data_IF_361027336971
#
_entry.id   IF_361027336971
#
_cell.length_a   1.000
_cell.length_b   1.000
_cell.length_c   1.000
_cell.angle_alpha   90.00
_cell.angle_beta   90.00
_cell.angle_gamma   90.00
#
_symmetry.space_group_name_H-M   'P 1'
#
loop_
_entity.id
_entity.type
_entity.pdbx_description
1 polymer ?
#
# COMPACT_ATOMS: atom_id res chain seq x y z
N UNK A 1 -43.92 31.52 -17.60
CA UNK A 1 -42.80 31.30 -18.06
C UNK A 1 -41.60 31.27 -16.88
N UNK A 2 -41.16 31.04 -16.13
CA UNK A 2 -39.74 30.78 -15.67
C UNK A 2 -39.64 29.43 -14.30
N UNK A 3 -39.67 28.37 -14.61
CA UNK A 3 -39.52 27.52 -13.62
C UNK A 3 -38.07 27.44 -13.74
N UNK A 4 -36.96 28.38 -13.00
CA UNK A 4 -35.30 27.86 -13.20
C UNK A 4 -35.26 26.40 -12.22
N UNK A 5 -35.20 25.29 -12.56
CA UNK A 5 -35.22 24.38 -11.84
C UNK A 5 -33.84 24.45 -10.63
N UNK A 6 -33.06 25.07 -10.12
CA UNK A 6 -32.32 25.59 -9.62
C UNK A 6 -32.02 23.99 -8.80
N UNK A 7 -30.84 23.10 -9.49
CA UNK A 7 -30.80 21.92 -8.76
C UNK A 7 -29.86 22.67 -7.23
N UNK A 8 -30.19 21.87 -6.24
CA UNK A 8 -29.78 22.12 -4.71
C UNK A 8 -28.95 21.08 -3.77
N UNK A 9 -28.17 20.94 -3.18
CA UNK A 9 -27.55 20.30 -2.45
C UNK A 9 -28.30 19.57 -1.49
N UNK A 10 -28.99 18.24 -1.31
CA UNK A 10 -30.02 17.90 -0.26
C UNK A 10 -29.69 18.03 1.34
N UNK A 11 -28.39 18.42 1.04
CA UNK A 11 -27.64 18.92 2.75
C UNK A 11 -27.14 19.56 3.37
N UNK A 12 -26.96 20.43 2.51
CA UNK A 12 -26.74 22.01 2.75
C UNK A 12 -27.63 23.08 1.96
N UNK A 13 -28.48 22.68 1.65
CA UNK A 13 -29.43 23.37 0.41
C UNK A 13 -28.34 24.44 -0.33
N UNK A 14 -27.50 24.52 -0.68
CA UNK A 14 -26.70 25.45 -1.64
C UNK A 14 -27.22 25.30 -3.07
N UNK A 15 -26.82 26.24 -3.79
CA UNK A 15 -27.39 26.13 -4.96
C UNK A 15 -26.37 25.44 -5.90
N UNK A 16 -26.27 24.90 -7.44
CA UNK A 16 -25.08 24.31 -8.47
C UNK A 16 -24.78 25.76 -8.25
N UNK A 17 -24.98 26.91 -8.10
CA UNK A 17 -23.75 28.16 -8.74
C UNK A 17 -23.01 28.56 -7.41
N UNK A 18 -23.67 27.92 -6.10
CA UNK A 18 -22.64 28.24 -4.71
C UNK A 18 -21.55 27.35 -4.35
N UNK A 19 -21.34 26.21 -5.29
CA UNK A 19 -20.42 24.96 -5.05
C UNK A 19 -19.94 24.98 -6.27
N UNK A 20 -18.66 24.59 -6.12
CA UNK A 20 -17.66 23.90 -6.98
C UNK A 20 -18.21 22.79 -8.51
N UNK A 21 -19.01 21.69 -7.11
CA UNK A 21 -19.64 21.28 -7.82
C UNK A 21 -20.77 19.73 -6.97
N UNK A 22 -21.84 19.91 -8.08
CA UNK A 22 -22.83 19.35 -7.46
C UNK A 22 -22.89 17.55 -8.14
N UNK A 23 -23.49 16.41 -7.65
CA UNK A 23 -23.09 15.38 -7.81
C UNK A 23 -25.15 14.91 -7.85
N UNK A 24 -25.05 14.26 -8.70
CA UNK A 24 -26.57 13.82 -9.00
C UNK A 24 -26.68 12.53 -8.48
N UNK A 25 -27.53 11.76 -7.53
CA UNK A 25 -28.10 10.48 -7.07
C UNK A 25 -28.85 9.94 -8.24
N UNK A 26 -29.48 8.75 -7.38
CA UNK A 26 -30.79 8.29 -7.79
C UNK A 26 -32.13 9.08 -7.24
N UNK A 27 -33.34 9.46 -7.67
CA UNK A 27 -34.55 10.09 -7.02
C UNK A 27 -34.03 11.42 -6.59
N UNK A 28 -33.71 11.92 -7.12
CA UNK A 28 -33.48 13.74 -7.67
C UNK A 28 -32.81 14.23 -6.33
N UNK A 29 -31.83 13.47 -5.46
CA UNK A 29 -31.37 13.29 -4.57
C UNK A 29 -29.82 14.47 -5.38
N UNK A 30 -29.19 15.30 -4.69
CA UNK A 30 -28.00 15.88 -4.67
C UNK A 30 -27.23 16.28 -3.83
N UNK A 31 -25.87 15.93 -3.96
CA UNK A 31 -24.55 16.41 -2.97
C UNK A 31 -23.78 16.41 -3.69
N UNK A 32 -23.57 18.01 -2.91
CA UNK A 32 -21.75 18.64 -3.27
C UNK A 32 -20.70 18.79 -2.99
N UNK A 33 -19.51 18.72 -3.52
CA UNK A 33 -18.65 18.65 -2.86
C UNK A 33 -18.18 18.97 -1.34
N UNK A 34 -18.78 19.99 -0.65
CA UNK A 34 -18.32 20.46 0.55
C UNK A 34 -19.02 19.36 1.55
N UNK A 35 -20.05 19.16 1.19
CA UNK A 35 -20.79 17.93 1.94
C UNK A 35 -19.80 16.78 1.62
N UNK A 36 -19.62 15.79 0.64
CA UNK A 36 -18.61 15.08 0.34
C UNK A 36 -17.57 15.28 0.99
N UNK A 37 -16.80 16.20 1.11
CA UNK A 37 -15.53 16.69 2.20
C UNK A 37 -16.11 16.33 3.85
N UNK A 38 -17.20 16.87 4.02
CA UNK A 38 -17.70 17.06 5.67
C UNK A 38 -18.08 15.75 5.88
N UNK A 39 -18.87 14.50 5.02
CA UNK A 39 -19.31 13.34 5.46
C UNK A 39 -17.98 12.72 5.64
N UNK A 40 -16.62 12.57 4.77
CA UNK A 40 -15.59 12.34 4.60
C UNK A 40 -15.10 12.12 6.23
N UNK A 41 -14.94 13.15 6.42
CA UNK A 41 -14.55 13.64 7.96
C UNK A 41 -15.07 13.32 9.18
N UNK A 42 -16.68 13.29 9.10
CA UNK A 42 -17.09 12.88 10.12
C UNK A 42 -17.29 11.38 10.03
N UNK A 43 -16.62 10.32 8.94
CA UNK A 43 -16.49 9.09 8.75
C UNK A 43 -15.34 8.53 9.71
N UNK A 44 -14.50 9.60 9.02
CA UNK A 44 -13.03 9.52 9.63
C UNK A 44 -12.62 9.49 10.83
N UNK A 45 -13.68 10.38 11.58
CA UNK A 45 -13.51 10.86 12.83
C UNK A 45 -14.66 9.17 14.22
N UNK A 46 -15.15 8.55 13.19
CA UNK A 46 -16.04 7.22 13.91
C UNK A 46 -14.85 5.84 13.65
N UNK A 47 -13.68 6.31 13.29
CA UNK A 47 -13.23 4.78 12.97
C UNK A 47 -11.96 5.08 14.36
N UNK A 48 -11.71 4.24 15.23
CA UNK A 48 -11.05 4.37 16.41
C UNK A 48 -9.61 4.29 16.16
N UNK A 49 -9.03 4.83 15.70
CA UNK A 49 -7.45 5.31 15.76
C UNK A 49 -6.92 6.73 16.04
N UNK A 50 -6.40 6.04 17.39
CA UNK A 50 -5.68 7.58 17.64
C UNK A 50 -4.56 7.40 16.76
N UNK A 51 -4.09 8.37 15.64
CA UNK A 51 -2.83 8.80 15.57
C UNK A 51 -2.18 9.95 15.35
N UNK A 52 -1.15 10.35 16.50
CA UNK A 52 -0.33 11.04 16.10
C UNK A 52 -0.51 12.24 14.59
N UNK A 53 -0.74 13.18 14.86
CA UNK A 53 -0.30 13.83 13.58
C UNK A 53 1.02 13.78 13.37
N UNK A 54 1.23 12.83 12.15
CA UNK A 54 2.46 13.43 11.07
C UNK A 54 2.04 14.08 10.19
N UNK A 55 2.79 14.62 9.37
CA UNK A 55 2.37 15.82 8.13
C UNK A 55 2.55 14.86 7.29
N UNK A 56 1.42 14.66 6.20
CA UNK A 56 1.41 14.68 4.84
C UNK A 56 2.21 13.23 3.90
N UNK A 57 1.00 12.55 3.73
CA UNK A 57 1.62 11.35 2.87
C UNK A 57 0.93 10.15 2.65
N UNK A 58 -0.33 10.14 1.63
CA UNK A 58 -1.00 9.26 0.92
C UNK A 58 -1.33 7.94 1.74
N UNK A 59 -2.83 8.03 1.09
CA UNK A 59 -3.89 7.27 0.89
C UNK A 59 -3.88 5.94 0.97
N UNK A 60 -2.89 5.12 0.55
CA UNK A 60 -2.45 3.95 0.56
C UNK A 60 -1.99 3.44 1.59
N UNK A 61 -1.36 4.08 2.53
CA UNK A 61 -0.64 3.67 3.62
C UNK A 61 -1.08 3.18 4.82
N UNK A 62 -2.51 3.87 4.62
CA UNK A 62 -3.51 3.70 5.88
C UNK A 62 -3.22 2.09 6.71
N UNK A 63 -2.64 1.44 7.70
CA UNK A 63 -2.57 0.28 7.95
C UNK A 63 -1.45 -0.31 7.84
N UNK A 64 -0.01 0.10 6.67
CA UNK A 64 0.42 -0.74 6.31
C UNK A 64 2.08 -0.27 7.43
N UNK A 65 2.07 -1.16 8.56
CA UNK A 65 3.50 -0.56 9.16
C UNK A 65 4.16 -1.86 9.45
N UNK A 66 5.42 -2.06 10.29
CA UNK A 66 6.23 -2.89 10.00
C UNK A 66 5.62 -3.93 11.11
N UNK A 67 4.72 -3.77 12.21
CA UNK A 67 4.17 -4.29 13.22
C UNK A 67 3.27 -5.20 12.86
N UNK A 68 1.94 -4.20 11.70
CA UNK A 68 0.98 -4.91 11.01
C UNK A 68 1.76 -6.28 10.31
N UNK A 69 3.09 -5.98 9.22
CA UNK A 69 3.46 -7.09 8.61
C UNK A 69 4.05 -8.12 9.45
N UNK A 70 4.50 -7.94 10.74
CA UNK A 70 4.75 -8.86 11.56
C UNK A 70 3.71 -9.60 12.08
N UNK A 71 2.71 -9.28 12.43
CA UNK A 71 1.35 -10.02 13.66
C UNK A 71 1.17 -10.42 12.02
N UNK A 72 1.04 -10.05 10.68
CA UNK A 72 0.46 -10.95 9.46
C UNK A 72 1.12 -12.01 9.62
N UNK A 73 2.96 -12.05 9.62
CA UNK A 73 3.60 -13.56 9.34
C UNK A 73 3.79 -14.30 10.41
N UNK A 74 2.92 -13.39 11.69
CA UNK A 74 2.81 -14.34 12.75
C UNK A 74 1.94 -15.83 12.70
N UNK A 75 1.19 -15.52 11.99
CA UNK A 75 -0.44 -16.24 11.57
C UNK A 75 0.08 -17.44 10.69
N UNK A 76 1.37 -17.24 9.96
CA UNK A 76 1.79 -18.48 9.12
C UNK A 76 3.33 -18.86 9.46
N UNK A 77 3.96 -18.51 10.25
CA UNK A 77 5.16 -18.37 10.62
C UNK A 77 5.63 -18.66 11.93
N UNK A 78 5.59 -19.88 12.20
CA UNK A 78 5.52 -20.12 14.33
C UNK A 78 7.55 -20.03 14.24
N UNK A 79 7.70 -19.05 15.51
CA UNK A 79 9.08 -18.76 15.68
C UNK A 79 9.62 -17.64 14.30
N UNK A 80 10.83 -17.84 14.07
CA UNK A 80 11.52 -16.96 13.62
C UNK A 80 11.34 -15.66 13.62
N UNK A 81 11.59 -15.37 14.80
CA UNK A 81 11.27 -13.74 15.30
C UNK A 81 12.10 -12.69 14.96
N UNK A 82 13.72 -12.89 14.92
CA UNK A 82 13.98 -12.20 14.07
C UNK A 82 14.10 -11.96 12.57
N UNK A 83 14.09 -13.02 12.50
CA UNK A 83 13.45 -12.86 10.33
C UNK A 83 12.26 -12.11 10.57
N UNK A 84 11.14 -12.33 10.86
CA UNK A 84 9.96 -11.54 10.75
C UNK A 84 10.40 -10.07 10.97
N UNK A 85 10.82 -9.63 11.78
CA UNK A 85 11.00 -8.37 11.96
C UNK A 85 12.06 -7.67 11.61
N UNK A 86 12.92 -8.35 10.95
CA UNK A 86 13.88 -8.09 9.65
C UNK A 86 13.10 -7.92 8.66
N UNK A 87 12.22 -8.51 8.39
CA UNK A 87 11.46 -8.60 6.96
C UNK A 87 10.23 -7.85 7.10
N UNK A 88 9.84 -7.62 8.07
CA UNK A 88 8.67 -6.59 8.38
C UNK A 88 9.46 -4.75 8.42
N UNK A 89 10.40 -4.86 8.99
CA UNK A 89 11.01 -3.39 8.96
C UNK A 89 11.68 -2.95 7.03
N UNK A 90 12.57 -4.00 6.72
CA UNK A 90 12.84 -3.48 5.48
C UNK A 90 11.93 -3.82 3.82
N UNK A 91 10.79 -4.44 4.00
CA UNK A 91 9.47 -4.17 3.24
C UNK A 91 8.84 -2.65 3.50
N UNK A 92 8.35 -2.43 4.68
CA UNK A 92 8.06 -1.08 5.20
C UNK A 92 9.05 -0.26 4.49
N UNK A 93 10.49 0.02 4.54
CA UNK A 93 11.01 0.62 4.47
C UNK A 93 11.57 1.06 2.65
N UNK A 94 11.44 -0.26 1.95
CA UNK A 94 11.43 -0.53 0.36
C UNK A 94 10.23 0.10 0.05
N UNK A 95 8.77 -0.08 0.99
CA UNK A 95 7.36 0.70 0.15
C UNK A 95 7.39 2.38 0.34
N UNK A 96 8.37 3.00 1.85
CA UNK A 96 8.64 3.88 2.06
C UNK A 96 9.54 5.05 0.86
N UNK A 97 10.66 3.91 0.35
CA UNK A 97 11.83 4.20 -0.64
C UNK A 97 10.54 4.82 -1.83
N UNK A 98 9.88 3.56 -2.19
CA UNK A 98 9.36 3.47 -3.74
C UNK A 98 8.15 4.73 -3.70
N UNK A 99 7.51 5.43 -2.61
CA UNK A 99 6.53 6.16 -2.39
C UNK A 99 7.22 7.54 -2.18
N UNK A 100 8.49 8.06 -1.45
CA UNK A 100 9.16 9.35 -1.15
C UNK A 100 9.47 9.25 -2.53
N UNK A 101 10.13 8.38 -3.51
CA UNK A 101 11.24 8.72 -4.64
C UNK A 101 10.16 9.91 -5.99
N UNK A 102 9.08 9.70 -5.49
CA UNK A 102 7.34 10.30 -6.67
C UNK A 102 7.97 11.89 -5.56
N UNK A 103 8.68 12.30 -4.52
CA UNK A 103 8.44 13.51 -3.94
C UNK A 103 9.88 14.44 -3.67
N UNK A 104 10.98 13.53 -3.02
CA UNK A 104 12.06 14.32 -2.45
C UNK A 104 13.31 14.12 -3.79
N UNK A 105 13.86 14.69 -4.46
CA UNK A 105 15.10 14.77 -5.33
C UNK A 105 16.58 14.89 -4.37
N UNK A 106 15.87 15.55 -3.22
CA UNK A 106 17.25 15.46 -2.57
C UNK A 106 17.73 14.46 -1.63
N UNK A 107 17.17 13.19 -1.20
CA UNK A 107 17.52 12.17 -0.20
C UNK A 107 17.66 10.85 -0.80
N UNK A 108 18.76 10.71 -1.36
CA UNK A 108 18.53 9.12 -1.53
C UNK A 108 18.47 8.15 -0.84
N UNK A 109 17.54 7.24 -0.40
CA UNK A 109 17.31 6.03 0.25
C UNK A 109 17.49 5.03 -0.19
N UNK A 110 19.08 4.55 -0.05
CA UNK A 110 19.14 3.02 0.19
C UNK A 110 18.30 1.74 -0.13
N UNK A 111 18.90 0.75 -1.36
CA UNK A 111 18.05 -0.59 -1.29
C UNK A 111 18.81 -1.88 0.37
N UNK A 112 17.45 -1.89 0.86
CA UNK A 112 17.17 -3.03 1.32
C UNK A 112 17.40 -4.25 1.33
N UNK A 113 18.69 -5.18 1.22
CA UNK A 113 18.58 -6.11 0.30
C UNK A 113 18.90 -7.29 1.53
N UNK A 114 18.07 -8.52 1.82
CA UNK A 114 18.26 -9.48 2.74
C UNK A 114 19.05 -10.59 2.30
N UNK A 115 19.80 -11.22 3.40
CA UNK A 115 20.45 -12.49 3.35
C UNK A 115 19.85 -13.16 4.44
N UNK A 116 19.23 -14.23 3.90
CA UNK A 116 18.09 -15.65 5.06
C UNK A 116 18.97 -16.70 5.38
N UNK A 117 19.88 -16.43 6.52
CA UNK A 117 21.12 -17.58 7.04
C UNK A 117 19.77 -18.88 7.59
N UNK A 118 20.09 -20.27 7.77
CA UNK A 118 19.24 -21.23 8.56
C UNK A 118 19.48 -22.67 8.02
N UNK A 119 19.05 -23.28 8.65
CA UNK A 119 19.31 -24.73 8.50
C UNK A 119 18.22 -25.01 7.18
N UNK A 120 18.14 -26.24 6.56
CA UNK A 120 17.27 -26.83 5.65
C UNK A 120 16.02 -26.90 6.36
N UNK A 121 14.97 -26.66 5.96
CA UNK A 121 13.14 -26.73 6.56
C UNK A 121 12.81 -25.65 7.40
N UNK A 122 13.81 -24.76 7.05
CA UNK A 122 13.27 -23.42 8.74
C UNK A 122 12.45 -22.78 7.98
N UNK A 123 12.01 -22.26 6.99
CA UNK A 123 11.22 -21.86 6.42
C UNK A 123 11.63 -20.34 5.56
N UNK A 124 12.51 -20.43 5.03
CA UNK A 124 12.98 -19.06 4.59
C UNK A 124 12.39 -19.30 3.43
N UNK A 125 12.04 -20.35 2.88
CA UNK A 125 11.46 -19.50 1.29
C UNK A 125 9.72 -19.25 1.58
N UNK A 126 9.23 -20.08 2.54
CA UNK A 126 8.17 -19.73 3.13
C UNK A 126 7.37 -18.54 3.38
N UNK A 127 8.70 -17.96 4.31
CA UNK A 127 8.52 -16.57 4.85
C UNK A 127 8.63 -15.62 4.00
N UNK A 128 9.34 -15.74 2.76
CA UNK A 128 9.21 -15.04 1.83
C UNK A 128 7.83 -15.05 0.37
N UNK A 129 7.26 -16.14 0.48
CA UNK A 129 5.74 -16.50 -0.62
C UNK A 129 4.97 -15.84 0.39
N UNK A 130 5.05 -16.12 1.79
CA UNK A 130 3.88 -15.86 2.29
C UNK A 130 3.75 -14.36 2.66
N UNK A 131 4.88 -13.84 2.64
CA UNK A 131 5.01 -12.42 2.68
C UNK A 131 4.33 -11.48 1.15
N UNK A 132 5.22 -12.11 0.22
CA UNK A 132 4.44 -11.90 -1.22
C UNK A 132 2.63 -11.80 -1.50
N UNK A 133 2.48 -12.86 -0.81
CA UNK A 133 0.50 -13.26 -0.54
C UNK A 133 0.15 -12.05 -0.03
N UNK A 134 0.31 -11.98 1.39
CA UNK A 134 0.06 -10.91 2.38
C UNK A 134 0.09 -9.22 1.68
N UNK A 135 0.87 -9.14 0.99
CA UNK A 135 0.92 -8.07 0.51
C UNK A 135 0.62 -8.02 -1.15
N UNK A 136 -0.02 -8.70 -1.53
CA UNK A 136 -0.85 -8.99 -3.20
C UNK A 136 0.59 -8.07 -3.89
N UNK A 137 1.64 -8.82 -4.19
CA UNK A 137 2.30 -8.40 -5.16
C UNK A 137 3.39 -9.41 -5.70
N UNK A 138 3.92 -9.16 -6.92
CA UNK A 138 4.39 -10.15 -7.90
C UNK A 138 5.81 -9.99 -7.18
N UNK A 139 5.99 -11.82 -7.17
CA UNK A 139 7.23 -12.47 -6.61
C UNK A 139 7.66 -13.79 -7.64
N UNK A 140 8.68 -13.51 -7.62
CA UNK A 140 9.55 -14.23 -8.56
C UNK A 140 10.42 -15.24 -7.57
N UNK A 141 10.71 -16.73 -7.92
CA UNK A 141 11.81 -17.42 -7.27
C UNK A 141 12.61 -17.80 -8.25
N UNK A 142 14.06 -17.83 -8.08
CA UNK A 142 15.53 -18.06 -8.53
C UNK A 142 16.14 -18.75 -7.63
N UNK A 143 16.51 -20.09 -8.31
CA UNK A 143 17.79 -20.89 -8.02
C UNK A 143 19.62 -20.34 -8.59
N UNK A 144 20.08 -19.87 -7.44
CA UNK A 144 21.14 -19.14 -8.08
C UNK A 144 21.86 -20.37 -8.47
N UNK A 145 22.05 -21.81 -8.01
CA UNK A 145 22.58 -22.67 -8.57
C UNK A 145 22.34 -23.35 -10.39
N UNK A 146 21.25 -22.56 -10.90
CA UNK A 146 21.15 -22.45 -12.36
C UNK A 146 21.37 -21.61 -12.74
N UNK A 147 22.12 -20.38 -12.51
CA UNK A 147 22.77 -19.26 -13.12
C UNK A 147 24.14 -19.28 -13.59
N UNK A 148 24.02 -18.82 -14.80
CA UNK A 148 25.23 -18.80 -15.54
C UNK A 148 25.93 -17.51 -16.31
N UNK A 149 27.06 -17.24 -16.12
CA UNK A 149 27.09 -15.71 -16.61
C UNK A 149 27.64 -15.75 -18.13
N UNK A 150 27.71 -16.38 -19.08
CA UNK A 150 27.78 -17.09 -20.34
C UNK A 150 26.37 -17.31 -20.83
N UNK A 151 25.61 -17.69 -20.62
CA UNK A 151 23.75 -17.79 -20.91
C UNK A 151 24.46 -19.21 -22.00
N UNK A 152 25.62 -19.70 -21.72
CA UNK A 152 25.72 -20.77 -23.34
C UNK A 152 25.10 -22.70 -22.55
N UNK A 153 25.09 -22.32 -21.12
CA UNK A 153 24.89 -23.66 -20.53
C UNK A 153 24.49 -23.28 -18.83
N UNK A 154 22.73 -22.84 -19.15
CA UNK A 154 22.51 -22.14 -17.49
C UNK A 154 21.51 -20.72 -17.97
N UNK A 155 20.37 -20.57 -16.80
CA UNK A 155 19.62 -19.62 -17.37
C UNK A 155 20.40 -18.20 -16.90
N UNK A 156 19.87 -16.81 -17.91
CA UNK A 156 20.26 -15.73 -17.79
C UNK A 156 19.71 -15.27 -16.41
N UNK A 157 20.15 -14.44 -15.59
CA UNK A 157 19.62 -13.37 -14.66
C UNK A 157 18.64 -12.41 -15.31
N UNK A 158 18.78 -12.31 -16.45
CA UNK A 158 17.70 -11.29 -16.69
C UNK A 158 16.28 -12.28 -17.18
N UNK A 159 16.04 -13.60 -17.31
CA UNK A 159 15.11 -14.44 -17.20
C UNK A 159 14.24 -14.60 -15.80
N UNK A 160 14.56 -13.84 -14.71
CA UNK A 160 14.11 -14.29 -13.54
C UNK A 160 13.53 -12.96 -13.34
N UNK A 161 13.59 -11.78 -14.06
CA UNK A 161 12.00 -10.67 -14.30
C UNK A 161 11.14 -11.44 -15.45
N UNK A 162 11.28 -11.92 -15.89
CA UNK A 162 10.11 -12.47 -16.90
C UNK A 162 9.11 -13.50 -16.08
N UNK A 163 9.81 -13.98 -15.20
CA UNK A 163 8.94 -14.76 -13.98
C UNK A 163 7.87 -13.98 -13.35
N UNK A 164 7.76 -12.55 -13.17
CA UNK A 164 7.57 -12.15 -12.12
C UNK A 164 5.92 -11.51 -12.94
#
# INVERSE_FOLDING_TARGET
MNSRNDYQCSFCGKTQAQVRRLIAGPDRVFICDECVNLCEQIIAEESPEKDTKSPQGNYKTKGLNPKWIYNRLEEYVVGQDRAKKVMSVAVYNHYKRVWSNQRFEEVELQKANILMLGPSGSGKTHIAQTLARILDVPFAIADATTLTEAGYVGEDVENILLRL
#
